data_IF_212723291429
#
_entry.id   IF_212723291429
#
_cell.length_a   1.000
_cell.length_b   1.000
_cell.length_c   1.000
_cell.angle_alpha   90.00
_cell.angle_beta   90.00
_cell.angle_gamma   90.00
#
_symmetry.space_group_name_H-M   'P 1'
#
loop_
_entity.id
_entity.type
_entity.pdbx_description
1 polymer ?
#
# COMPACT_ATOMS: atom_id res chain seq x y z
N UNK A 1 2.14 -14.27 -2.31
CA UNK A 1 1.33 -12.41 -1.92
C UNK A 1 -0.11 -13.27 -0.90
N UNK A 2 -0.41 -12.34 -0.07
CA UNK A 2 -1.57 -12.62 0.73
C UNK A 2 -2.54 -11.75 0.18
N UNK A 3 -3.79 -12.80 0.20
CA UNK A 3 -5.32 -12.57 -0.13
C UNK A 3 -5.35 -10.81 0.39
N UNK A 4 -4.82 -10.11 1.38
CA UNK A 4 -4.78 -8.64 1.48
C UNK A 4 -4.30 -7.49 0.50
N UNK A 5 -2.72 -8.58 0.27
CA UNK A 5 -2.32 -7.71 -0.58
C UNK A 5 -3.11 -7.61 -1.79
N UNK A 6 -3.62 -8.58 -2.60
CA UNK A 6 -4.35 -8.86 -3.43
C UNK A 6 -5.47 -7.81 -3.69
N UNK A 7 -6.40 -8.41 -2.51
CA UNK A 7 -7.49 -7.43 -2.49
C UNK A 7 -7.40 -5.70 -2.49
N UNK A 8 -6.10 -5.16 -2.12
CA UNK A 8 -5.67 -4.07 -1.65
C UNK A 8 -5.49 -3.72 -3.48
N UNK A 9 -4.62 -4.51 -4.15
CA UNK A 9 -3.84 -4.18 -5.57
C UNK A 9 -5.66 -3.78 -6.23
N UNK A 10 -6.35 -4.59 -6.45
CA UNK A 10 -7.77 -4.48 -6.88
C UNK A 10 -8.12 -3.34 -6.91
N UNK A 11 -8.26 -2.92 -5.15
CA UNK A 11 -8.78 -1.62 -5.06
C UNK A 11 -8.58 -0.43 -5.78
N UNK A 12 -7.10 -0.46 -5.79
CA UNK A 12 -6.38 0.79 -6.62
C UNK A 12 -6.57 0.56 -7.97
N UNK A 13 -6.70 -0.42 -8.89
CA UNK A 13 -7.27 -0.50 -10.47
C UNK A 13 -8.53 -0.36 -10.03
N UNK A 14 -9.62 -0.76 -9.36
CA UNK A 14 -11.31 0.12 -9.42
C UNK A 14 -11.14 1.19 -9.70
N UNK A 15 -10.45 2.02 -8.35
CA UNK A 15 -10.79 3.14 -8.41
C UNK A 15 -9.71 3.82 -9.42
N UNK A 16 -8.60 3.14 -9.72
CA UNK A 16 -8.06 3.93 -10.82
C UNK A 16 -9.34 3.86 -12.22
N UNK A 17 -9.33 2.79 -12.76
CA UNK A 17 -10.60 2.33 -13.63
C UNK A 17 -11.37 3.54 -13.38
N UNK A 18 -12.45 3.78 -12.13
CA UNK A 18 -13.38 4.55 -12.40
C UNK A 18 -13.03 6.26 -12.42
N UNK A 19 -12.06 6.85 -11.90
CA UNK A 19 -10.97 7.47 -12.20
C UNK A 19 -11.01 8.14 -14.13
N UNK A 20 -10.83 7.38 -14.66
CA UNK A 20 -10.18 7.45 -16.04
C UNK A 20 -11.77 7.54 -16.68
N UNK A 21 -12.48 6.06 -16.51
CA UNK A 21 -13.44 6.07 -17.17
C UNK A 21 -14.98 6.89 -17.30
N UNK A 22 -15.02 7.65 -15.61
CA UNK A 22 -16.04 7.99 -15.61
C UNK A 22 -15.50 10.03 -15.19
N UNK A 23 -14.04 10.35 -15.40
CA UNK A 23 -13.40 11.52 -15.91
C UNK A 23 -14.82 12.83 -15.77
N UNK A 24 -14.45 13.73 -15.05
CA UNK A 24 -15.25 15.12 -14.72
C UNK A 24 -16.63 14.84 -14.19
N UNK A 25 -16.91 13.37 -13.86
CA UNK A 25 -18.35 13.15 -12.89
C UNK A 25 -17.46 13.37 -11.32
N UNK A 26 -18.68 13.48 -10.51
CA UNK A 26 -18.34 13.15 -8.62
C UNK A 26 -17.35 12.15 -8.34
N UNK A 27 -17.70 11.08 -9.38
CA UNK A 27 -17.45 9.94 -8.49
C UNK A 27 -16.21 9.06 -9.27
N UNK A 28 -15.73 9.76 -10.24
CA UNK A 28 -14.19 9.83 -10.85
C UNK A 28 -13.61 11.03 -10.34
N UNK A 29 -13.79 12.03 -9.65
CA UNK A 29 -13.22 12.45 -9.11
C UNK A 29 -12.97 12.24 -7.35
N UNK A 30 -13.86 12.07 -6.86
CA UNK A 30 -13.92 11.21 -5.70
C UNK A 30 -12.65 9.94 -5.26
N UNK A 31 -13.18 9.17 -6.92
CA UNK A 31 -11.92 8.22 -7.35
C UNK A 31 -10.70 8.57 -6.82
N UNK A 32 -10.12 9.35 -7.57
CA UNK A 32 -8.54 10.00 -7.46
C UNK A 32 -8.28 11.02 -6.47
N UNK A 33 -9.34 11.19 -5.79
CA UNK A 33 -8.93 12.08 -4.16
C UNK A 33 -8.91 11.23 -3.41
N UNK A 34 -9.43 10.05 -3.38
CA UNK A 34 -9.04 8.96 -2.54
C UNK A 34 -7.56 8.34 -2.65
N UNK A 35 -7.45 7.94 -4.02
CA UNK A 35 -6.22 7.46 -4.32
C UNK A 35 -5.16 8.27 -4.05
N UNK A 36 -5.18 9.55 -4.16
CA UNK A 36 -4.14 10.75 -4.02
C UNK A 36 -3.96 10.97 -2.37
N UNK A 37 -5.38 10.30 -1.82
CA UNK A 37 -4.79 10.59 -0.15
C UNK A 37 -4.34 9.31 0.45
N UNK A 38 -4.57 8.46 -0.10
CA UNK A 38 -3.74 7.34 0.08
C UNK A 38 -2.38 7.12 -0.13
N UNK A 39 -1.84 7.96 -1.12
CA UNK A 39 -0.71 8.19 -1.60
C UNK A 39 -0.22 8.63 -0.71
N UNK A 40 -0.32 9.92 -0.85
CA UNK A 40 0.17 10.66 0.87
C UNK A 40 0.25 10.26 1.68
N UNK A 41 -0.73 9.24 2.66
CA UNK A 41 -0.89 8.72 3.65
C UNK A 41 0.14 7.15 3.81
N UNK A 42 0.34 7.01 2.78
CA UNK A 42 1.74 5.54 2.18
C UNK A 42 3.03 6.48 2.44
N UNK A 43 3.39 7.84 1.83
CA UNK A 43 4.02 8.28 1.66
C UNK A 43 4.51 8.75 3.05
N UNK A 44 3.12 9.42 3.91
CA UNK A 44 3.92 9.51 5.40
C UNK A 44 4.20 8.41 5.81
N UNK A 45 4.06 7.01 5.75
CA UNK A 45 4.06 5.79 6.58
C UNK A 45 5.50 5.33 5.99
N UNK A 46 5.94 5.75 4.47
CA UNK A 46 7.20 5.28 4.28
C UNK A 46 8.15 6.13 5.05
N UNK A 47 8.19 7.40 5.76
CA UNK A 47 8.90 8.40 6.84
C UNK A 47 8.57 7.68 8.14
N UNK A 48 7.50 7.43 8.51
CA UNK A 48 6.98 6.67 10.11
C UNK A 48 8.19 5.22 10.00
N UNK A 49 7.84 4.13 9.20
CA UNK A 49 8.39 3.34 9.23
C UNK A 49 10.11 2.75 8.57
N UNK A 50 10.44 3.99 8.50
CA UNK A 50 11.42 3.87 7.31
C UNK A 50 13.00 2.97 8.21
N UNK A 51 12.82 4.06 9.69
CA UNK A 51 13.69 3.56 10.93
C UNK A 51 13.51 1.86 10.68
N UNK A 52 12.32 1.18 10.84
CA UNK A 52 12.18 -0.46 10.66
C UNK A 52 12.50 -0.90 9.65
N UNK A 53 12.22 -0.21 8.47
CA UNK A 53 12.89 -0.70 6.97
C UNK A 53 14.65 -1.05 7.08
N UNK A 54 15.18 0.21 7.41
CA UNK A 54 16.34 -0.19 7.37
C UNK A 54 16.90 -1.23 8.54
N UNK A 55 16.45 -1.27 9.18
CA UNK A 55 16.61 -2.43 10.33
C UNK A 55 16.63 -4.11 10.33
N UNK A 56 15.57 -3.89 8.78
CA UNK A 56 14.76 -5.10 8.60
C UNK A 56 15.77 -5.96 7.85
N UNK A 57 17.04 -5.29 7.55
CA UNK A 57 17.85 -5.64 6.25
C UNK A 57 17.68 -5.77 4.92
N UNK A 58 18.28 -6.49 3.74
CA UNK A 58 18.09 -7.00 2.86
C UNK A 58 17.60 -4.93 1.80
N UNK A 59 17.11 -5.21 1.04
CA UNK A 59 16.65 -3.57 0.10
C UNK A 59 16.15 -2.74 0.40
N UNK A 60 17.02 -1.40 1.48
CA UNK A 60 15.84 -1.04 1.38
C UNK A 60 14.77 0.06 0.53
N UNK A 61 15.01 0.05 -0.65
CA UNK A 61 14.10 0.18 -2.01
C UNK A 61 12.89 -0.33 -1.61
N UNK A 62 12.95 -1.85 -1.73
CA UNK A 62 11.83 -2.80 -2.12
C UNK A 62 10.79 -3.07 -0.64
N UNK A 63 11.56 -2.54 0.61
CA UNK A 63 10.60 -2.19 1.54
C UNK A 63 10.23 -0.95 1.77
N UNK A 64 10.99 -0.12 1.63
CA UNK A 64 9.95 1.31 1.14
C UNK A 64 9.07 0.86 0.25
N UNK A 65 9.07 0.81 -1.03
CA UNK A 65 7.93 0.39 -2.03
C UNK A 65 6.75 -0.60 -1.51
N UNK A 66 7.71 -1.78 -0.81
CA UNK A 66 6.34 -2.56 -0.20
C UNK A 66 5.31 -1.88 0.66
N UNK A 67 5.61 -1.00 1.65
CA UNK A 67 4.93 0.00 3.04
C UNK A 67 4.61 0.97 1.33
N UNK A 68 4.93 1.64 0.71
CA UNK A 68 3.96 2.58 -0.30
C UNK A 68 3.23 1.43 -1.02
N UNK A 69 3.02 0.30 -1.12
CA UNK A 69 1.52 -0.48 -1.50
C UNK A 69 0.98 -0.93 -0.70
N UNK A 70 1.16 -1.49 0.43
CA UNK A 70 1.04 -2.23 1.17
C UNK A 70 0.70 -1.03 2.79
N UNK A 71 1.12 -0.16 3.10
CA UNK A 71 1.28 -0.02 4.31
C UNK A 71 1.66 -0.33 5.51
N UNK A 72 1.15 -0.26 6.62
CA UNK A 72 1.41 -0.78 7.96
C UNK A 72 1.26 -2.32 7.76
N UNK A 73 0.56 -2.76 6.75
CA UNK A 73 0.41 -4.70 6.65
C UNK A 73 1.53 -5.00 6.27
N UNK A 74 2.98 -4.14 5.21
CA UNK A 74 3.98 -4.43 5.37
C UNK A 74 4.94 -4.86 6.65
N UNK A 75 4.73 -3.36 7.05
CA UNK A 75 5.66 -3.69 8.27
C UNK A 75 5.03 -5.16 9.27
N UNK A 76 3.64 -4.82 9.38
CA UNK A 76 3.23 -6.13 10.36
C UNK A 76 4.10 -7.40 10.21
N UNK A 77 4.25 -7.67 8.71
CA UNK A 77 4.71 -8.97 8.13
C UNK A 77 6.36 -8.83 8.75
N UNK A 78 6.99 -7.70 8.75
CA UNK A 78 8.38 -7.58 9.27
C UNK A 78 8.40 -8.13 10.78
N UNK A 79 7.60 -7.64 11.91
CA UNK A 79 7.67 -8.20 12.76
C UNK A 79 7.50 -9.32 13.51
N UNK A 80 6.58 -10.12 12.40
CA UNK A 80 6.22 -11.84 12.41
C UNK A 80 6.85 -12.55 11.89
N UNK A 81 8.13 -12.62 12.05
CA UNK A 81 9.29 -13.65 11.29
C UNK A 81 9.02 -15.19 11.53
N UNK A 82 7.70 -15.80 12.36
CA UNK A 82 7.11 -16.97 13.16
C UNK A 82 6.36 -17.46 13.49
N UNK A 83 5.24 -16.80 12.34
CA UNK A 83 3.58 -17.66 12.57
C UNK A 83 2.87 -17.87 11.26
N UNK A 84 3.34 -17.49 10.16
CA UNK A 84 2.59 -18.37 9.10
C UNK A 84 3.49 -19.30 8.14
N UNK A 85 3.84 -20.38 8.57
CA UNK A 85 3.68 -21.86 8.04
C UNK A 85 1.92 -22.11 8.64
N UNK A 86 1.16 -22.50 7.86
CA UNK A 86 -0.16 -22.99 8.04
C UNK A 86 -1.25 -22.30 7.53
N UNK A 87 -1.72 -21.88 6.36
CA UNK A 87 -2.86 -22.73 5.59
C UNK A 87 -2.51 -22.20 4.00
#
# INVERSE_FOLDING_TARGET
MSATKMAILVGYVVLGAMGVIYAGSAVGDWSLRILLLLAVAHVVEMAVFYKRCQQAGGSMALHLFNVFLFGVFHVRELEQPGSMQGQ
#
